data_IF_591843854715
#
_entry.id   IF_591843854715
#
_cell.length_a   1.000
_cell.length_b   1.000
_cell.length_c   1.000
_cell.angle_alpha   90.00
_cell.angle_beta   90.00
_cell.angle_gamma   90.00
#
_symmetry.space_group_name_H-M   'P 1'
#
loop_
_entity.id
_entity.type
_entity.pdbx_description
1 polymer ?
#
# COMPACT_ATOMS: atom_id res chain seq x y z
N UNK A 1 -18.34 -2.72 -4.74
CA UNK A 1 -17.97 -3.71 -4.85
C UNK A 1 -16.52 -3.48 -4.92
N UNK A 2 -15.98 -3.01 -5.52
CA UNK A 2 -14.29 -2.55 -6.06
C UNK A 2 -13.63 -2.25 -4.59
N UNK A 3 -14.25 -1.25 -4.28
CA UNK A 3 -13.66 -0.27 -3.73
C UNK A 3 -13.70 -1.37 -2.02
N UNK A 4 -14.37 -1.74 -2.20
CA UNK A 4 -14.31 -3.15 -0.90
C UNK A 4 -13.13 -4.29 -1.20
N UNK A 5 -12.77 -4.50 -2.34
CA UNK A 5 -11.85 -5.86 -2.75
C UNK A 5 -10.50 -4.82 -2.94
N UNK A 6 -9.99 -3.59 -3.11
CA UNK A 6 -9.19 -2.49 -2.90
C UNK A 6 -8.80 -2.36 -1.10
N UNK A 7 -9.78 -2.46 -0.86
CA UNK A 7 -9.66 -1.74 0.82
C UNK A 7 -8.86 -3.19 1.64
N UNK A 8 -9.79 -4.66 0.95
CA UNK A 8 -9.32 -5.92 1.59
C UNK A 8 -7.68 -6.13 0.80
N UNK A 9 -7.43 -5.34 -0.03
CA UNK A 9 -6.08 -6.09 -0.59
C UNK A 9 -5.16 -5.10 -0.12
N UNK A 10 -5.79 -3.89 0.35
CA UNK A 10 -4.63 -3.26 1.28
C UNK A 10 -4.42 -3.78 2.72
N UNK A 11 -5.49 -3.96 3.22
CA UNK A 11 -5.48 -4.54 4.54
C UNK A 11 -4.76 -5.65 4.87
N UNK A 12 -5.28 -6.26 3.91
CA UNK A 12 -4.12 -7.91 3.59
C UNK A 12 -2.79 -7.46 3.94
N UNK A 13 -2.57 -6.30 3.04
CA UNK A 13 -1.19 -6.22 3.06
C UNK A 13 -0.28 -5.46 3.72
N UNK A 14 -1.09 -4.64 4.93
CA UNK A 14 -1.28 -4.12 5.75
C UNK A 14 -0.65 -5.06 7.11
N UNK A 15 -1.21 -6.14 7.06
CA UNK A 15 -1.39 -7.31 8.19
C UNK A 15 -0.15 -8.09 7.68
N UNK A 16 -0.07 -8.06 6.68
CA UNK A 16 1.56 -8.77 6.38
C UNK A 16 2.66 -7.91 6.69
N UNK A 17 2.80 -7.06 6.59
CA UNK A 17 3.75 -6.12 6.56
C UNK A 17 3.94 -6.09 8.37
N UNK A 18 3.05 -5.66 9.09
CA UNK A 18 2.84 -5.87 10.68
C UNK A 18 2.78 -7.19 11.33
N UNK A 19 2.67 -8.61 10.82
CA UNK A 19 3.50 -9.66 10.76
C UNK A 19 4.49 -10.25 10.41
N UNK A 20 5.09 -9.69 9.71
CA UNK A 20 6.71 -9.88 8.82
C UNK A 20 7.64 -8.81 10.06
N UNK A 21 7.27 -8.00 10.42
CA UNK A 21 7.72 -6.68 11.54
C UNK A 21 8.02 -7.71 12.68
N UNK A 22 6.58 -8.30 13.02
CA UNK A 22 6.90 -9.44 14.25
C UNK A 22 8.04 -10.26 14.47
N UNK A 23 7.75 -11.21 13.05
CA UNK A 23 8.82 -12.14 12.60
C UNK A 23 10.49 -11.84 12.55
N UNK A 24 10.47 -10.86 12.25
CA UNK A 24 11.85 -10.21 12.04
C UNK A 24 13.15 -10.46 13.21
N UNK A 25 12.71 -10.75 14.37
CA UNK A 25 14.17 -10.84 15.66
C UNK A 25 13.27 -12.43 15.99
N UNK A 26 12.84 -13.57 15.24
CA UNK A 26 12.45 -14.79 15.85
C UNK A 26 12.60 -16.20 14.23
N UNK A 27 12.04 -15.25 13.29
CA UNK A 27 11.97 -16.49 11.56
C UNK A 27 12.20 -15.55 10.70
N UNK A 28 13.78 -15.15 10.28
CA UNK A 28 13.97 -14.49 9.12
C UNK A 28 12.81 -14.92 8.01
N UNK A 29 13.01 -16.19 7.49
CA UNK A 29 11.80 -17.18 6.50
C UNK A 29 11.18 -16.30 6.16
N UNK A 30 10.09 -16.42 7.99
CA UNK A 30 8.53 -15.94 7.91
C UNK A 30 8.74 -14.04 7.85
N UNK A 31 9.85 -13.52 8.40
CA UNK A 31 9.44 -12.15 7.57
C UNK A 31 9.59 -12.30 6.80
N UNK A 32 10.41 -12.88 5.48
CA UNK A 32 10.44 -12.63 3.76
C UNK A 32 9.40 -12.90 3.75
N UNK A 33 8.55 -14.09 3.96
CA UNK A 33 7.47 -14.36 3.27
C UNK A 33 6.07 -13.22 3.49
N UNK A 34 5.97 -13.11 4.53
CA UNK A 34 5.10 -12.03 4.41
C UNK A 34 5.59 -10.60 4.41
N UNK A 35 6.62 -10.23 4.50
CA UNK A 35 6.89 -9.18 3.69
C UNK A 35 6.69 -8.92 2.20
N UNK A 36 6.98 -10.10 1.21
CA UNK A 36 6.95 -10.38 -0.26
C UNK A 36 5.51 -10.34 0.09
N UNK A 37 4.74 -10.82 0.64
CA UNK A 37 3.31 -11.47 0.43
C UNK A 37 2.45 -9.64 0.82
N UNK A 38 2.78 -9.14 1.49
CA UNK A 38 2.41 -7.28 1.95
C UNK A 38 2.80 -6.74 0.76
N UNK A 39 3.85 -6.71 0.00
CA UNK A 39 4.48 -5.96 -1.13
C UNK A 39 3.41 -6.25 -2.54
N UNK A 40 3.39 -7.74 -2.53
CA UNK A 40 2.59 -8.57 -3.42
C UNK A 40 1.18 -8.04 -3.55
N UNK A 41 0.43 -7.75 -2.36
CA UNK A 41 -1.22 -7.35 -2.23
C UNK A 41 -0.75 -5.88 -2.43
N UNK A 42 0.25 -4.66 -1.91
CA UNK A 42 -0.36 -3.68 -2.28
C UNK A 42 0.05 -3.53 -3.60
N UNK A 43 0.72 -4.18 -4.17
CA UNK A 43 1.51 -3.77 -6.02
C UNK A 43 0.22 -4.24 -6.84
N UNK A 44 -0.33 -5.37 -6.26
CA UNK A 44 -1.52 -5.56 -6.65
C UNK A 44 -2.44 -4.52 -6.96
N UNK A 45 -3.01 -4.19 -5.76
CA UNK A 45 -3.81 -3.24 -5.69
C UNK A 45 -3.69 -1.81 -6.37
N UNK A 46 -2.68 -1.49 -6.18
CA UNK A 46 -2.02 -0.10 -7.00
C UNK A 46 -2.02 0.06 -8.25
N UNK A 47 -1.62 -1.38 -9.05
CA UNK A 47 -1.85 -1.76 -10.13
C UNK A 47 -2.85 -2.12 -10.80
N UNK A 48 -4.02 -2.41 -10.18
CA UNK A 48 -6.13 -2.33 -10.30
C UNK A 48 -6.01 -1.02 -10.52
N UNK A 49 -5.71 0.09 -9.36
CA UNK A 49 -6.11 1.26 -9.27
C UNK A 49 -5.44 2.11 -10.49
N UNK A 50 -4.27 2.20 -11.15
CA UNK A 50 -3.63 2.50 -11.83
C UNK A 50 -4.70 2.23 -13.55
N UNK A 51 -4.74 0.74 -13.74
CA UNK A 51 -5.60 0.14 -14.23
C UNK A 51 -6.97 1.37 -14.74
N UNK A 52 -7.89 0.84 -13.68
CA UNK A 52 -9.38 1.49 -13.40
C UNK A 52 -9.25 3.11 -13.75
N UNK A 53 -8.13 3.66 -13.31
CA UNK A 53 -7.71 5.53 -13.32
C UNK A 53 -7.71 5.44 -15.06
N UNK A 54 -6.85 5.40 -15.28
CA UNK A 54 -6.38 5.36 -16.68
C UNK A 54 -6.52 4.36 -17.85
N UNK A 55 -7.23 3.10 -17.62
CA UNK A 55 -7.40 2.43 -18.78
C UNK A 55 -8.80 1.69 -18.54
N UNK A 56 -9.67 1.54 -17.57
CA UNK A 56 -10.89 1.44 -16.91
C UNK A 56 -11.76 2.60 -17.27
N UNK A 57 -11.17 3.57 -18.03
CA UNK A 57 -12.72 4.82 -18.00
C UNK A 57 -12.74 5.53 -17.09
N UNK A 58 -11.97 5.62 -15.62
CA UNK A 58 -11.85 6.32 -14.86
C UNK A 58 -12.58 5.92 -13.30
N UNK A 59 -12.13 6.10 -11.76
CA UNK A 59 -12.42 5.95 -10.74
C UNK A 59 -13.81 6.15 -11.00
N UNK A 60 -14.34 6.86 -11.11
CA UNK A 60 -16.27 7.54 -11.22
C UNK A 60 -16.87 6.31 -11.86
N UNK A 61 -16.20 5.93 -12.91
CA UNK A 61 -17.01 4.98 -13.38
C UNK A 61 -16.98 3.44 -12.82
N UNK A 62 -16.49 3.11 -12.11
CA UNK A 62 -15.86 2.16 -10.99
C UNK A 62 -16.83 2.39 -10.33
N UNK A 63 -17.59 3.39 -9.50
CA UNK A 63 -18.17 3.69 -8.44
C UNK A 63 -17.48 4.52 -7.71
N UNK A 64 -16.43 4.92 -7.55
CA UNK A 64 -15.35 5.22 -6.58
C UNK A 64 -15.13 6.93 -6.68
N UNK A 65 -15.79 7.31 -5.86
CA UNK A 65 -15.98 8.97 -6.12
C UNK A 65 -15.16 9.45 -4.45
N UNK A 66 -14.31 10.60 -4.43
CA UNK A 66 -14.13 11.22 -3.91
C UNK A 66 -14.76 11.82 -2.70
N UNK A 67 -15.14 11.60 -1.25
CA UNK A 67 -15.71 12.60 -0.16
C UNK A 67 -15.25 13.68 -0.11
N UNK A 68 -14.20 13.89 -0.52
CA UNK A 68 -13.56 15.72 0.34
C UNK A 68 -13.06 16.37 -0.97
N UNK A 69 -12.69 17.29 -0.69
CA UNK A 69 -11.92 18.36 -2.13
C UNK A 69 -10.52 17.94 -2.99
N UNK A 70 -10.43 18.01 -3.90
CA UNK A 70 -9.80 17.64 -4.91
C UNK A 70 -7.97 18.02 -4.17
N UNK A 71 -7.75 18.83 -3.47
CA UNK A 71 -6.65 19.46 -2.87
C UNK A 71 -6.29 17.79 -2.27
N UNK A 72 -7.03 17.28 -1.04
CA UNK A 72 -6.67 16.59 0.05
C UNK A 72 -6.52 15.07 -0.46
N UNK A 73 -7.46 14.98 -2.24
CA UNK A 73 -7.22 13.78 -2.86
C UNK A 73 -5.44 13.71 -3.01
N UNK A 74 -5.57 14.96 -4.21
CA UNK A 74 -4.30 14.60 -4.41
C UNK A 74 -2.86 14.88 -4.21
N UNK A 75 -3.08 15.33 -2.48
CA UNK A 75 -2.28 15.41 -1.75
C UNK A 75 -1.98 13.95 -1.29
N UNK A 76 -3.13 12.82 -0.60
CA UNK A 76 -3.54 11.65 -0.56
C UNK A 76 -2.57 11.06 -1.29
N UNK A 77 -3.11 11.08 -3.01
CA UNK A 77 -2.36 10.48 -3.81
C UNK A 77 -0.66 10.24 -4.08
N UNK A 78 0.12 11.65 -3.59
CA UNK A 78 0.91 11.75 -4.32
C UNK A 78 1.98 11.26 -2.83
N UNK A 79 1.34 11.14 -1.33
CA UNK A 79 2.01 10.20 -0.75
C UNK A 79 2.20 8.47 -0.63
N UNK A 80 0.83 8.30 -1.45
CA UNK A 80 0.52 7.02 -2.01
C UNK A 80 1.68 6.65 -2.89
N UNK A 81 2.00 7.44 -3.91
CA UNK A 81 2.47 7.20 -5.21
C UNK A 81 4.11 7.43 -4.62
N UNK A 82 4.42 7.94 -3.40
CA UNK A 82 5.73 8.19 -2.34
C UNK A 82 5.99 6.98 -1.97
N UNK A 83 4.87 5.84 -1.28
CA UNK A 83 5.06 5.13 -0.28
C UNK A 83 4.73 3.93 -1.02
N UNK A 84 4.79 3.97 -2.28
CA UNK A 84 5.08 2.49 -3.57
C UNK A 84 6.33 2.65 -3.84
N UNK A 85 6.94 3.92 -4.35
CA UNK A 85 8.40 4.20 -3.95
C UNK A 85 9.24 3.59 -3.14
N UNK A 86 9.00 3.96 -1.89
CA UNK A 86 9.84 3.64 -0.69
C UNK A 86 9.25 1.84 -0.29
N UNK A 87 8.43 1.02 -1.06
CA UNK A 87 8.21 -0.63 -0.50
C UNK A 87 8.85 -0.66 -1.64
N UNK A 88 9.08 -0.43 -3.02
CA UNK A 88 9.84 -1.41 -3.95
C UNK A 88 11.56 -0.98 -3.35
N UNK A 89 12.02 0.21 -2.59
CA UNK A 89 12.91 0.34 -2.05
C UNK A 89 13.17 -0.74 -0.82
N UNK A 90 12.37 -0.79 -0.21
CA UNK A 90 12.18 -2.00 0.72
C UNK A 90 12.36 -3.37 0.29
N UNK A 91 11.64 -3.77 -0.64
CA UNK A 91 11.96 -5.32 -1.44
C UNK A 91 13.24 -5.03 -2.09
N UNK A 92 13.93 -4.07 -3.09
CA UNK A 92 14.81 -4.15 -3.61
C UNK A 92 16.19 -4.21 -2.41
N UNK A 93 16.03 -3.45 -1.36
CA UNK A 93 17.06 -3.53 0.10
C UNK A 93 17.05 -4.67 0.68
N UNK A 94 15.66 -5.23 0.16
CA UNK A 94 16.02 -6.76 1.13
C UNK A 94 16.99 -7.79 0.58
N UNK A 95 16.28 -8.04 -0.73
CA UNK A 95 17.45 -8.77 -1.83
C UNK A 95 18.40 -8.29 -1.69
N UNK A 96 18.66 -7.15 -2.17
CA UNK A 96 20.41 -6.80 -1.98
C UNK A 96 20.64 -7.17 -0.61
N UNK A 97 20.45 -7.47 0.48
CA UNK A 97 20.85 -7.56 1.48
C UNK A 97 21.33 -6.80 2.73
N UNK A 98 21.01 -5.26 1.84
CA UNK A 98 21.42 -3.88 2.55
C UNK A 98 20.77 -3.47 3.92
N UNK A 99 21.17 -4.08 4.99
CA UNK A 99 20.43 -4.34 5.80
C UNK A 99 20.08 -3.08 6.84
N UNK A 100 21.31 -2.15 6.43
CA UNK A 100 20.90 -0.84 7.30
C UNK A 100 19.89 0.28 6.63
N UNK A 101 20.42 0.22 5.49
CA UNK A 101 19.27 1.46 5.08
C UNK A 101 17.93 0.43 5.17
N UNK A 102 17.84 -0.72 4.46
CA UNK A 102 16.46 -1.55 4.77
C UNK A 102 15.88 -1.36 6.04
N UNK A 103 16.80 -1.15 7.48
CA UNK A 103 15.97 -1.28 8.68
C UNK A 103 15.68 0.47 8.79
N UNK A 104 16.18 1.45 7.98
CA UNK A 104 15.94 3.00 8.25
C UNK A 104 14.78 3.13 7.28
N UNK A 105 14.72 2.35 6.11
CA UNK A 105 13.46 2.48 5.56
C UNK A 105 12.39 1.75 5.96
N UNK A 106 12.39 0.89 6.37
CA UNK A 106 10.95 0.01 7.09
C UNK A 106 10.73 0.82 8.56
N UNK A 107 11.03 1.84 8.88
CA UNK A 107 10.73 2.54 10.12
C UNK A 107 10.04 3.76 9.45
N UNK A 108 10.40 4.28 8.52
CA UNK A 108 9.50 5.52 7.37
C UNK A 108 8.30 4.54 6.90
N UNK A 109 8.83 3.46 6.06
CA UNK A 109 7.28 3.05 5.41
C UNK A 109 6.70 2.65 6.24
N UNK A 110 6.62 1.79 7.06
CA UNK A 110 5.40 1.19 7.47
C UNK A 110 4.38 2.09 8.30
N UNK A 111 5.21 3.62 9.57
CA UNK A 111 3.97 4.38 9.68
C UNK A 111 3.65 4.77 8.66
N UNK A 112 4.05 5.38 7.73
CA UNK A 112 3.51 6.29 6.53
C UNK A 112 2.59 5.35 5.68
N UNK A 113 2.45 4.11 5.55
CA UNK A 113 2.05 3.12 4.59
C UNK A 113 0.30 3.39 5.26
N UNK A 114 0.72 3.00 6.90
CA UNK A 114 -0.51 2.42 7.76
C UNK A 114 -1.21 3.93 7.79
N UNK A 115 -1.08 5.09 7.87
CA UNK A 115 -1.66 6.46 7.27
C UNK A 115 -2.22 6.54 6.00
N UNK A 116 -1.59 6.56 5.43
CA UNK A 116 -2.21 6.13 3.53
C UNK A 116 -3.52 5.25 3.75
N UNK A 117 -3.14 4.00 4.63
CA UNK A 117 -4.44 2.94 4.11
C UNK A 117 -5.46 3.74 4.81
N UNK A 118 -5.14 4.03 6.21
CA UNK A 118 -6.26 4.68 7.03
C UNK A 118 -7.07 5.70 6.36
N UNK A 119 -6.45 6.84 5.52
CA UNK A 119 -6.94 8.13 4.84
C UNK A 119 -7.35 7.31 4.28
N UNK A 120 -7.03 6.75 3.07
CA UNK A 120 -7.54 6.03 2.12
C UNK A 120 -9.19 5.71 2.54
N UNK A 121 -9.37 5.21 3.55
CA UNK A 121 -10.58 4.41 3.99
C UNK A 121 -11.71 5.46 3.97
N UNK A 122 -11.12 6.74 4.67
CA UNK A 122 -12.64 7.89 4.76
C UNK A 122 -12.55 8.39 3.84
N UNK A 123 -10.79 9.23 2.94
CA UNK A 123 -11.29 10.11 1.47
C UNK A 123 -12.10 9.27 0.47
N UNK A 124 -12.38 8.01 0.08
CA UNK A 124 -13.06 7.48 -0.82
C UNK A 124 -14.44 6.45 -0.32
N UNK A 125 -15.53 6.86 -1.28
CA UNK A 125 -16.74 6.10 -0.97
C UNK A 125 -17.33 5.66 -2.33
N UNK A 126 -18.34 4.49 -1.94
CA UNK A 126 -18.82 3.95 -3.26
C UNK A 126 -19.93 4.68 -3.52
N UNK A 127 -20.70 4.89 -4.62
CA UNK A 127 -21.56 5.63 -5.44
C UNK A 127 -23.06 4.23 -5.01
N UNK A 128 -22.12 2.94 -5.35
CA UNK A 128 -23.10 1.92 -4.96
C UNK A 128 -23.23 1.16 -3.17
#
# INVERSE_FOLDING_TARGET
MILTLINVGMALSVLCFYTGYYFRFRKNVLHRIFNLSGASFNLITALSLLYIKYLGGGLENAGIVPAVDRWIIDTHRAFAALTLVLMLLMVWSGISRKKEFHRKLHYIFLPLYTVIFLSGLVLFRSTN
#
